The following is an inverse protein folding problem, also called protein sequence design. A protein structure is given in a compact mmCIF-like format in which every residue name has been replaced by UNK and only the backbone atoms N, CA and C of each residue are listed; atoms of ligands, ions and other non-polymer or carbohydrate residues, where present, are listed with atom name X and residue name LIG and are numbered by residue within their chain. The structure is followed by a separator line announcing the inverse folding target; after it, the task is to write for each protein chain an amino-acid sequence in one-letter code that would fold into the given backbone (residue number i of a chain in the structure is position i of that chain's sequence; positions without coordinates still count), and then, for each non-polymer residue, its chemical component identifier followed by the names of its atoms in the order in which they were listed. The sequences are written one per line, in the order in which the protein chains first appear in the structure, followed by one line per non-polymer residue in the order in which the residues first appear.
data_IF_938916188910
#
_entry.id   IF_938916188910
#
_cell.length_a   1.000
_cell.length_b   1.000
_cell.length_c   1.000
_cell.angle_alpha   90.00
_cell.angle_beta   90.00
_cell.angle_gamma   90.00
#
_symmetry.space_group_name_H-M   'P 1'
#
loop_
_entity.id
_entity.type
_entity.pdbx_description
1 polymer ?
#
# COMPACT_ATOMS: atom_id res chain seq x y z
N UNK A 1 -8.23 6.56 10.09
CA UNK A 1 -6.92 6.16 10.15
C UNK A 1 -5.77 6.40 10.19
N UNK A 2 -5.04 6.09 10.25
CA UNK A 2 -3.63 6.83 10.59
C UNK A 2 -2.51 5.59 9.86
N UNK A 3 -1.26 6.22 9.54
CA UNK A 3 -0.05 5.95 9.36
C UNK A 3 1.07 6.16 9.58
N UNK A 4 1.90 5.46 9.98
CA UNK A 4 3.04 5.55 10.72
C UNK A 4 4.44 4.56 10.64
N UNK A 5 5.68 5.06 10.67
CA UNK A 5 6.72 4.13 10.70
C UNK A 5 7.67 3.75 11.91
N UNK A 6 7.29 2.27 12.17
CA UNK A 6 7.99 1.95 13.50
C UNK A 6 8.41 1.03 12.94
N UNK A 7 9.44 0.45 14.01
CA UNK A 7 10.72 -0.83 12.91
C UNK A 7 10.73 -0.97 11.76
N UNK A 8 10.74 0.15 10.97
CA UNK A 8 11.26 0.14 9.45
C UNK A 8 9.96 -0.81 8.70
N UNK A 9 8.74 -0.94 9.25
CA UNK A 9 7.10 -1.08 8.97
C UNK A 9 6.29 0.07 8.85
N UNK A 10 5.06 0.10 7.80
CA UNK A 10 4.55 0.49 7.62
C UNK A 10 3.79 0.36 8.48
N UNK A 11 2.84 0.85 10.00
CA UNK A 11 2.02 1.08 10.63
C UNK A 11 0.74 1.74 10.21
N UNK A 12 -0.66 0.71 9.76
CA UNK A 12 -1.64 1.03 9.95
C UNK A 12 -2.35 1.23 11.48
N UNK A 13 -3.16 2.21 12.13
CA UNK A 13 -4.14 2.37 13.16
C UNK A 13 -5.43 2.70 12.29
N UNK A 14 -6.38 1.96 13.09
CA UNK A 14 -7.51 2.01 12.69
C UNK A 14 -8.49 2.46 14.22
N UNK A 15 -8.95 3.32 13.82
CA UNK A 15 -10.17 3.91 14.99
C UNK A 15 -11.45 3.88 14.63
N UNK A 16 -12.40 2.42 15.58
CA UNK A 16 -12.97 2.03 15.57
C UNK A 16 -14.07 2.98 15.95
N UNK A 17 -15.72 3.08 15.81
CA UNK A 17 -16.81 4.08 16.34
C UNK A 17 -16.75 4.08 17.55
N UNK A 18 -16.23 2.75 18.52
CA UNK A 18 -16.36 2.69 19.68
C UNK A 18 -15.44 3.32 20.73
N UNK A 19 -14.44 3.93 20.15
CA UNK A 19 -12.98 4.49 20.26
C UNK A 19 -12.14 3.70 20.73
N UNK A 20 -12.38 2.60 20.23
CA UNK A 20 -11.03 1.01 20.52
C UNK A 20 -10.06 1.40 19.30
N UNK A 21 -9.07 1.07 19.07
CA UNK A 21 -8.14 1.06 18.04
C UNK A 21 -7.28 -0.42 18.00
N UNK A 22 -7.12 -0.38 16.51
CA UNK A 22 -5.98 -1.71 16.68
C UNK A 22 -5.23 -1.54 15.42
N UNK A 23 -3.61 -2.25 15.73
CA UNK A 23 -2.90 -2.17 14.48
C UNK A 23 -2.77 -3.17 13.83
N UNK A 24 -2.18 -3.02 12.49
CA UNK A 24 -1.81 -3.33 11.68
C UNK A 24 0.10 -3.05 11.00
N UNK A 25 0.74 -4.24 10.63
CA UNK A 25 2.21 -4.00 9.94
C UNK A 25 2.05 -4.21 8.64
N UNK A 26 2.74 -3.47 8.32
CA UNK A 26 3.46 -3.97 6.82
C UNK A 26 4.99 -3.87 6.71
N UNK A 27 5.88 -4.74 6.26
CA UNK A 27 7.18 -4.88 6.06
C UNK A 27 7.46 -3.70 4.48
N UNK A 28 8.64 -3.16 4.50
CA UNK A 28 9.14 -2.36 3.71
C UNK A 28 9.05 -3.19 2.67
N UNK A 29 9.30 -4.43 2.63
CA UNK A 29 9.74 -5.59 1.75
C UNK A 29 8.01 -5.88 0.88
N UNK A 30 7.33 -6.14 1.41
CA UNK A 30 5.70 -6.32 1.28
C UNK A 30 5.32 -5.16 0.63
N UNK A 31 5.75 -3.53 1.42
CA UNK A 31 5.00 -2.62 0.62
C UNK A 31 5.47 -2.59 -0.99
N UNK A 32 6.90 -2.57 -0.83
CA UNK A 32 7.67 -2.68 -2.45
C UNK A 32 7.16 -3.88 -3.50
N UNK A 33 6.52 -4.80 -3.04
CA UNK A 33 6.59 -5.77 -3.94
C UNK A 33 4.97 -5.45 -4.31
N UNK A 34 4.48 -4.76 -3.34
CA UNK A 34 3.23 -4.05 -4.04
C UNK A 34 3.30 -2.77 -4.43
N UNK A 35 3.72 -2.56 -4.42
CA UNK A 35 4.35 -1.29 -5.33
C UNK A 35 4.93 -1.42 -6.90
N UNK A 36 5.35 -2.16 -7.08
CA UNK A 36 6.19 -2.98 -7.89
C UNK A 36 5.63 -3.95 -8.65
N UNK A 37 5.02 -4.85 -8.20
CA UNK A 37 3.54 -5.29 -8.79
C UNK A 37 2.04 -4.31 -9.49
N UNK A 38 2.13 -3.32 -8.84
CA UNK A 38 0.76 -2.22 -9.79
C UNK A 38 1.92 -1.87 -10.97
N UNK A 39 2.54 -1.40 -10.83
CA UNK A 39 3.24 -0.64 -11.72
C UNK A 39 3.65 -1.70 -12.96
N UNK A 40 4.32 -2.61 -12.92
CA UNK A 40 4.63 -3.90 -13.94
C UNK A 40 3.45 -4.26 -14.60
N UNK A 41 2.15 -4.20 -14.23
CA UNK A 41 0.42 -3.86 -14.58
C UNK A 41 0.16 -2.53 -14.59
N UNK A 42 0.84 -1.45 -14.95
CA UNK A 42 0.57 -0.54 -15.13
C UNK A 42 -0.95 -0.11 -16.53
N UNK A 43 -1.00 -1.11 -17.38
CA UNK A 43 -1.38 -0.87 -18.68
C UNK A 43 -2.91 -1.54 -18.06
N UNK A 44 -2.78 -2.82 -17.76
CA UNK A 44 -4.23 -2.97 -17.33
C UNK A 44 -5.08 -2.72 -16.02
N UNK A 45 -4.18 -2.14 -15.00
CA UNK A 45 -4.38 -2.01 -13.77
C UNK A 45 -4.85 -3.25 -12.75
N UNK A 46 -4.61 -3.04 -11.72
CA UNK A 46 -4.51 -3.95 -11.15
C UNK A 46 -6.17 -4.37 -9.93
N UNK A 47 -6.41 -5.58 -9.80
CA UNK A 47 -8.16 -5.84 -8.91
C UNK A 47 -6.93 -6.12 -7.38
N UNK A 48 -7.69 -5.97 -6.27
CA UNK A 48 -7.25 -6.10 -4.90
C UNK A 48 -7.34 -7.91 -4.71
N UNK A 49 -8.37 -8.44 -5.26
CA UNK A 49 -8.10 -10.02 -5.85
C UNK A 49 -6.47 -10.44 -6.50
N UNK A 50 -6.37 -9.92 -7.97
CA UNK A 50 -5.04 -9.82 -8.45
C UNK A 50 -4.02 -9.74 -7.58
N UNK A 51 -3.91 -8.26 -6.83
CA UNK A 51 -2.54 -8.84 -6.20
C UNK A 51 -2.49 -9.81 -5.27
N UNK A 52 -3.57 -10.11 -4.46
CA UNK A 52 -3.39 -11.48 -3.92
C UNK A 52 -3.01 -12.46 -4.38
N UNK A 53 -3.47 -12.68 -5.38
CA UNK A 53 -3.10 -14.08 -6.02
C UNK A 53 -1.65 -14.03 -6.91
N UNK A 54 -1.19 -12.55 -7.12
CA UNK A 54 -0.25 -12.69 -7.69
C UNK A 54 1.06 -12.15 -7.18
N UNK A 55 1.05 -12.16 -5.49
CA UNK A 55 2.07 -11.72 -4.54
C UNK A 55 1.82 -12.93 -3.90
N UNK A 56 1.74 -13.87 -4.06
CA UNK A 56 1.97 -15.32 -3.14
C UNK A 56 2.68 -15.35 -1.69
N UNK A 57 4.02 -14.48 -2.26
CA UNK A 57 4.58 -14.38 -0.71
C UNK A 57 4.38 -13.36 -0.06
N UNK A 58 3.50 -12.31 -0.52
CA UNK A 58 2.89 -11.49 0.75
C UNK A 58 1.61 -11.41 1.52
N UNK A 59 1.90 -11.56 2.91
CA UNK A 59 0.34 -11.85 3.52
C UNK A 59 -0.60 -10.72 2.48
N UNK A 60 -2.07 -11.12 2.91
CA UNK A 60 -2.85 -10.05 2.52
C UNK A 60 -3.30 -8.88 3.11
N UNK A 61 -3.03 -9.13 4.32
CA UNK A 61 -2.78 -8.16 4.85
C UNK A 61 -1.81 -7.04 5.19
N UNK A 62 -0.76 -7.44 4.75
CA UNK A 62 0.02 -6.51 4.25
C UNK A 62 -0.09 -5.68 2.50
N UNK A 63 -0.78 -6.47 1.78
CA UNK A 63 -1.06 -5.97 1.28
C UNK A 63 -1.87 -4.70 0.76
N UNK A 64 -3.09 -5.09 1.77
CA UNK A 64 -4.24 -4.44 1.96
C UNK A 64 -3.70 -3.03 2.83
N UNK A 65 -2.67 -3.54 3.16
CA UNK A 65 -2.19 -1.81 4.11
C UNK A 65 -1.30 -0.98 2.65
N UNK A 66 -0.53 -1.80 2.54
CA UNK A 66 0.50 -1.13 1.33
C UNK A 66 -0.48 -0.28 0.35
N UNK A 67 -1.46 -0.83 0.16
CA UNK A 67 -2.31 -0.25 -1.26
C UNK A 67 -3.42 0.42 -0.68
N UNK A 68 -3.71 0.47 0.94
CA UNK A 68 -4.63 1.74 0.88
C UNK A 68 -3.42 3.02 1.66
N UNK A 69 -1.80 2.15 2.17
CA UNK A 69 -0.94 3.86 1.79
C UNK A 69 -0.91 4.81 0.59
N UNK A 70 -0.62 3.79 -0.32
CA UNK A 70 -0.60 4.21 -1.66
C UNK A 70 -1.92 5.23 -2.09
N UNK A 71 -2.98 4.47 -1.59
CA UNK A 71 -4.36 5.28 -2.41
C UNK A 71 -4.02 6.79 -1.27
N UNK A 72 -4.08 6.90 -0.03
CA UNK A 72 -4.21 7.67 0.87
C UNK A 72 -3.14 9.06 -0.05
N UNK A 73 -1.52 8.79 0.01
CA UNK A 73 -0.62 9.54 -0.26
C UNK A 73 -1.02 9.89 -1.89
N UNK A 74 -1.82 9.27 -2.86
CA UNK A 74 -2.21 9.78 -4.42
C UNK A 74 -1.14 9.13 -5.23
N UNK A 75 -0.28 8.18 -4.82
CA UNK A 75 0.57 7.39 -5.79
C UNK A 75 -0.34 6.54 -6.57
N UNK A 76 -1.49 6.18 -6.18
CA UNK A 76 -2.32 5.49 -6.99
C UNK A 76 -3.63 5.77 -6.84
N UNK A 77 -4.27 5.58 -8.53
CA UNK A 77 -5.75 5.57 -8.65
C UNK A 77 -6.61 4.99 -8.73
N UNK A 78 -7.60 4.68 -8.50
CA UNK A 78 -9.03 3.68 -8.92
C UNK A 78 -9.62 4.45 -9.83
N UNK A 79 -9.84 3.16 -11.05
CA UNK A 79 -10.28 3.23 -12.04
C UNK A 79 -11.04 1.79 -12.08
N UNK A 80 -12.69 1.86 -12.03
CA UNK A 80 -13.15 0.89 -12.47
C UNK A 80 -12.95 -0.90 -11.30
N UNK A 81 -12.85 -0.36 -9.92
CA UNK A 81 -12.27 -1.08 -9.35
C UNK A 81 -10.91 -1.68 -9.49
N UNK A 82 -10.11 -0.99 -10.48
CA UNK A 82 -9.04 -1.70 -10.89
C UNK A 82 -7.96 -0.33 -9.98
N UNK A 83 -6.60 -0.37 -9.95
CA UNK A 83 -5.39 0.01 -9.21
C UNK A 83 -4.33 0.41 -10.37
N UNK A 84 -4.48 1.86 -10.62
CA UNK A 84 -3.41 2.19 -11.31
C UNK A 84 -1.86 3.06 -10.84
N UNK A 85 -0.78 3.12 -11.47
CA UNK A 85 -0.27 4.03 -11.21
C UNK A 85 -0.46 5.25 -11.40
N UNK A 86 -0.32 6.32 -10.59
CA UNK A 86 -0.52 7.99 -10.36
C UNK A 86 0.10 8.72 -11.29
N UNK A 87 1.51 7.98 -11.20
CA UNK A 87 2.48 8.91 -12.12
C UNK A 87 3.15 7.37 -12.58
N UNK A 88 4.47 7.85 -13.96
CA UNK A 88 5.43 6.85 -14.32
C UNK A 88 6.40 6.20 -13.42
N UNK A 89 6.30 6.87 -12.09
CA UNK A 89 7.83 6.42 -10.84
C UNK A 89 7.30 5.48 -10.02
N UNK A 90 6.16 4.66 -9.85
CA UNK A 90 5.22 4.71 -9.16
C UNK A 90 6.40 4.52 -7.37
N UNK A 91 7.36 3.73 -7.78
CA UNK A 91 8.10 2.61 -7.06
C UNK A 91 8.93 3.69 -5.93
N UNK A 92 9.13 4.83 -7.07
CA UNK A 92 9.59 5.93 -6.55
C UNK A 92 9.03 6.59 -5.63
N UNK A 93 7.97 7.09 -6.23
CA UNK A 93 6.78 7.99 -5.18
C UNK A 93 6.50 7.30 -4.12
N UNK A 94 6.49 5.81 -4.63
CA UNK A 94 5.87 5.00 -3.59
C UNK A 94 7.20 4.92 -1.60
N UNK A 95 8.30 4.67 -2.08
CA UNK A 95 9.34 4.67 -1.50
C UNK A 95 9.77 6.43 -0.96
N UNK A 96 9.77 7.27 -1.54
CA UNK A 96 8.96 8.42 -1.20
C UNK A 96 8.07 9.15 0.35
N UNK A 97 7.07 8.60 -0.07
CA UNK A 97 6.22 8.75 0.51
C UNK A 97 6.26 8.05 1.93
N UNK A 98 6.77 6.89 1.48
CA UNK A 98 7.16 5.73 2.93
C UNK A 98 7.86 6.58 3.64
N UNK A 99 9.02 7.32 3.38
CA UNK A 99 10.31 7.84 4.16
C UNK A 99 9.75 9.15 4.42
N UNK A 100 9.17 9.81 4.18
CA UNK A 100 8.21 11.13 4.57
C UNK A 100 7.87 10.72 5.89
N UNK A 101 7.28 9.30 6.47
CA UNK A 101 7.25 8.83 7.62
C UNK A 101 7.87 8.89 8.54
N UNK A 102 9.69 9.02 8.17
CA UNK A 102 10.49 9.14 9.08
C UNK A 102 10.96 10.09 9.66
N UNK A 103 10.08 11.57 9.69
CA UNK A 103 10.06 12.55 9.95
C UNK A 103 9.94 13.23 11.10
#
# INVERSE_FOLDING_TARGET
QTFALEDRSLVRTVIKPDGSSYQHRCSLASYRAVAHYIDEHATDGVTTNGLWDGLLDVPCTQAAIALAFLKERGCVTVRHRRCYPASNFLVEDALLEFHTLDA
#
